data_IF_519101860125
#
_entry.id   IF_519101860125
#
_cell.length_a   1.000
_cell.length_b   1.000
_cell.length_c   1.000
_cell.angle_alpha   90.00
_cell.angle_beta   90.00
_cell.angle_gamma   90.00
#
_symmetry.space_group_name_H-M   'P 1'
#
loop_
_entity.id
_entity.type
_entity.pdbx_description
1 polymer ?
#
# COMPACT_ATOMS: atom_id res chain seq x y z
N UNK A 1 3.42 9.33 -19.72
CA UNK A 1 3.67 8.39 -19.74
C UNK A 1 3.33 7.56 -18.45
N UNK A 2 3.26 6.37 -18.55
CA UNK A 2 3.19 5.78 -17.20
C UNK A 2 4.45 5.70 -15.89
N UNK A 3 3.91 6.07 -15.15
CA UNK A 3 5.13 5.70 -13.75
C UNK A 3 4.88 4.54 -13.57
N UNK A 4 6.49 4.27 -12.72
CA UNK A 4 7.54 3.35 -12.25
C UNK A 4 6.65 3.11 -11.43
N UNK A 5 6.16 1.38 -11.11
CA UNK A 5 5.60 0.59 -10.20
C UNK A 5 6.54 -0.35 -9.62
N UNK A 6 6.93 0.40 -8.36
CA UNK A 6 7.74 -0.58 -7.83
C UNK A 6 6.96 -1.82 -7.16
N UNK A 7 7.55 -2.78 -7.70
CA UNK A 7 6.10 -4.18 -7.58
C UNK A 7 6.68 -4.82 -5.74
N UNK A 8 5.74 -5.15 -5.43
CA UNK A 8 5.87 -6.03 -3.87
C UNK A 8 7.13 -6.65 -3.36
N UNK A 9 8.15 -7.60 -4.59
CA UNK A 9 8.94 -8.04 -4.89
C UNK A 9 10.30 -6.58 -4.82
N UNK A 10 10.21 -6.03 -5.28
CA UNK A 10 11.31 -4.88 -5.87
C UNK A 10 11.26 -4.44 -4.11
N UNK A 11 10.60 -3.91 -3.17
CA UNK A 11 10.81 -3.53 -2.11
C UNK A 11 10.49 -4.72 -0.76
N UNK A 12 10.66 -5.93 -1.26
CA UNK A 12 10.82 -6.83 -0.25
C UNK A 12 9.32 -6.80 0.43
N UNK A 13 8.51 -6.67 0.35
CA UNK A 13 7.41 -7.15 0.74
C UNK A 13 6.71 -8.47 1.73
N UNK A 14 6.88 -8.49 2.75
CA UNK A 14 5.97 -10.03 3.62
C UNK A 14 5.02 -10.31 2.66
N UNK A 15 4.57 -11.65 2.48
CA UNK A 15 3.22 -12.09 2.18
C UNK A 15 2.23 -12.00 3.19
N UNK A 16 0.75 -11.79 2.67
CA UNK A 16 0.06 -11.00 3.50
C UNK A 16 -0.46 -12.84 4.19
N UNK A 17 -0.67 -12.58 5.32
CA UNK A 17 -0.92 -13.62 6.55
C UNK A 17 -2.52 -14.20 6.22
N UNK A 18 -2.89 -14.07 5.52
CA UNK A 18 -4.39 -14.70 4.78
C UNK A 18 -4.88 -13.78 3.71
N UNK A 19 -5.72 -14.95 2.78
CA UNK A 19 -6.25 -14.69 1.71
C UNK A 19 -7.58 -13.39 1.57
N UNK A 20 -7.26 -12.01 0.98
CA UNK A 20 -7.85 -11.22 1.36
C UNK A 20 -8.84 -11.14 -0.24
N UNK A 21 -9.79 -10.22 0.08
CA UNK A 21 -11.30 -10.11 -1.16
C UNK A 21 -10.47 -9.44 -2.31
N UNK A 22 -11.34 -9.51 -3.69
CA UNK A 22 -10.83 -8.60 -4.58
C UNK A 22 -11.27 -7.27 -4.29
N UNK A 23 -11.39 -6.53 -5.13
CA UNK A 23 -11.31 -4.94 -5.82
C UNK A 23 -12.84 -5.30 -6.79
N UNK A 24 -13.95 -5.11 -7.25
CA UNK A 24 -14.39 -4.67 -8.29
C UNK A 24 -13.90 -4.75 -9.61
N UNK A 25 -13.53 -4.77 -10.80
CA UNK A 25 -13.03 -4.17 -12.04
C UNK A 25 -12.51 -3.05 -11.98
N UNK A 26 -13.82 -2.21 -11.82
CA UNK A 26 -13.53 -1.15 -11.98
C UNK A 26 -13.94 -0.21 -10.28
N UNK A 27 -12.94 0.07 -9.70
CA UNK A 27 -13.27 0.84 -8.01
C UNK A 27 -13.81 2.31 -8.18
N UNK A 28 -14.67 2.66 -7.46
CA UNK A 28 -15.46 3.85 -8.02
C UNK A 28 -14.59 5.03 -7.10
N UNK A 29 -14.23 4.89 -6.27
CA UNK A 29 -13.53 5.82 -5.27
C UNK A 29 -12.10 5.43 -5.22
N UNK A 30 -11.22 6.98 -5.10
CA UNK A 30 -10.23 6.91 -4.37
C UNK A 30 -9.89 8.10 -3.86
N UNK A 31 -9.19 7.13 -2.40
CA UNK A 31 -8.82 7.99 -1.06
C UNK A 31 -7.67 8.32 -0.88
N UNK A 32 -6.90 9.49 -0.54
CA UNK A 32 -6.24 10.49 -0.54
C UNK A 32 -5.72 10.30 0.71
N UNK A 33 -4.60 9.45 1.71
CA UNK A 33 -3.96 9.59 2.74
C UNK A 33 -2.56 9.87 2.86
N UNK A 34 -1.99 10.09 4.05
CA UNK A 34 -0.28 10.87 4.14
C UNK A 34 -0.06 9.52 4.86
N UNK A 35 1.24 9.18 5.10
CA UNK A 35 2.06 8.43 6.36
C UNK A 35 2.22 8.72 7.42
N UNK A 36 1.41 9.80 8.02
CA UNK A 36 2.09 10.86 9.26
C UNK A 36 2.83 9.77 9.97
N UNK A 37 4.27 9.54 9.23
CA UNK A 37 5.89 10.23 9.46
C UNK A 37 5.93 10.57 8.69
N UNK A 38 7.77 11.08 8.84
CA UNK A 38 8.29 11.59 8.40
C UNK A 38 8.66 10.72 7.20
N UNK A 39 9.08 11.64 5.61
CA UNK A 39 9.23 11.58 4.63
C UNK A 39 10.59 10.69 4.24
N UNK A 40 10.92 10.29 2.69
CA UNK A 40 11.54 9.64 2.00
C UNK A 40 12.30 9.89 0.93
N UNK A 41 13.44 10.13 0.52
CA UNK A 41 14.03 10.93 -0.36
C UNK A 41 14.80 9.82 -1.26
N UNK A 42 15.26 8.58 -1.21
CA UNK A 42 15.95 8.06 -2.23
C UNK A 42 15.02 6.47 -2.20
N UNK A 43 15.36 6.08 -3.33
CA UNK A 43 14.52 4.76 -2.98
C UNK A 43 14.99 3.65 -1.93
N UNK A 44 16.14 3.62 -1.41
CA UNK A 44 16.37 2.55 -0.58
C UNK A 44 15.60 3.07 0.90
N UNK A 45 15.45 4.44 1.10
CA UNK A 45 14.78 4.52 2.60
C UNK A 45 13.11 4.67 2.04
N UNK A 46 12.80 4.72 1.06
CA UNK A 46 11.43 4.78 0.57
C UNK A 46 11.25 3.29 0.75
N UNK A 47 11.79 2.23 -0.03
CA UNK A 47 11.44 0.49 0.65
C UNK A 47 11.44 0.42 1.73
N UNK A 48 12.30 0.94 2.55
CA UNK A 48 12.18 0.58 3.83
C UNK A 48 10.96 1.78 4.49
N UNK A 49 10.64 2.51 4.13
CA UNK A 49 9.61 3.45 4.68
C UNK A 49 8.35 2.21 4.36
N UNK A 50 8.04 1.86 3.80
CA UNK A 50 7.05 1.18 2.60
C UNK A 50 6.61 -0.30 3.79
N UNK A 51 7.77 -0.75 4.12
CA UNK A 51 8.03 -1.98 4.95
C UNK A 51 7.78 -2.01 6.33
N UNK A 52 8.22 -0.09 6.75
CA UNK A 52 7.60 -0.42 8.22
C UNK A 52 6.15 0.07 8.06
N UNK A 53 5.68 0.50 7.13
CA UNK A 53 4.31 1.05 7.12
C UNK A 53 3.38 -0.97 7.65
N UNK A 54 4.39 -1.96 6.08
CA UNK A 54 3.61 -3.16 6.80
C UNK A 54 3.76 -3.49 8.01
N UNK A 55 5.32 -3.87 8.36
CA UNK A 55 5.19 -4.19 9.28
C UNK A 55 4.50 -3.59 10.72
N UNK A 56 4.20 -2.20 10.64
CA UNK A 56 2.93 -1.60 11.39
C UNK A 56 1.86 -2.69 11.29
N UNK A 57 1.23 -1.82 10.45
CA UNK A 57 -0.06 -3.31 10.07
C UNK A 57 -0.22 -4.53 10.13
N UNK A 58 0.89 -5.46 9.88
CA UNK A 58 0.57 -6.56 10.33
C UNK A 58 0.98 -7.03 11.96
N UNK A 59 2.38 -6.39 12.25
CA UNK A 59 2.61 -6.55 13.61
C UNK A 59 2.06 -5.75 14.75
N UNK A 60 1.44 -4.86 14.22
CA UNK A 60 0.57 -3.37 15.24
C UNK A 60 -0.33 -3.83 15.30
N UNK A 61 -1.34 -3.71 14.03
CA UNK A 61 -2.66 -3.61 14.10
C UNK A 61 -3.41 -5.46 13.78
N UNK A 62 -2.49 -6.08 13.18
CA UNK A 62 -2.83 -7.74 12.85
C UNK A 62 -3.73 -7.80 11.84
N UNK A 63 -3.30 -6.96 10.87
CA UNK A 63 -3.96 -6.72 9.52
C UNK A 63 -3.61 -7.85 8.60
N UNK A 64 -4.18 -8.77 7.92
CA UNK A 64 -3.76 -9.18 6.57
C UNK A 64 -1.98 -8.66 5.87
N UNK A 65 -2.46 -7.37 5.91
CA UNK A 65 -1.23 -6.82 4.96
C UNK A 65 -1.21 -5.26 5.71
N UNK A 66 -0.44 -4.48 4.56
CA UNK A 66 -0.24 -3.07 4.43
C UNK A 66 -1.36 -2.78 4.17
N UNK A 67 -2.34 -1.79 4.74
CA UNK A 67 -3.82 -1.50 4.65
C UNK A 67 -3.83 -0.46 3.15
N UNK A 68 -2.82 -0.03 2.40
CA UNK A 68 -3.14 0.85 1.46
C UNK A 68 -2.98 -0.35 0.02
N UNK A 69 -3.23 0.49 -1.02
CA UNK A 69 -3.44 0.15 -1.92
C UNK A 69 -1.94 0.08 -2.75
N UNK A 70 -2.02 1.51 -3.03
CA UNK A 70 -0.10 2.23 -3.01
C UNK A 70 0.40 3.03 -2.35
N UNK A 71 1.66 2.96 -2.25
CA UNK A 71 2.14 4.51 -1.45
C UNK A 71 3.21 4.77 -1.99
N UNK A 72 3.49 6.41 -2.37
CA UNK A 72 3.84 7.37 -3.12
C UNK A 72 5.01 8.17 -2.25
N UNK A 73 6.66 7.37 -2.35
CA UNK A 73 7.66 8.38 -1.87
C UNK A 73 7.76 9.62 -2.37
N UNK A 74 8.87 10.40 -1.96
CA UNK A 74 9.40 11.53 -2.12
C UNK A 74 10.25 11.53 -2.86
N UNK A 75 10.50 10.52 -3.60
CA UNK A 75 11.91 10.22 -4.23
C UNK A 75 10.79 9.34 -5.75
N UNK A 76 9.84 9.68 -5.33
CA UNK A 76 8.81 9.72 -6.73
C UNK A 76 8.00 8.69 -7.54
N UNK A 77 8.71 7.48 -6.73
CA UNK A 77 8.12 6.45 -6.89
C UNK A 77 6.79 5.77 -6.55
N UNK A 78 6.17 5.20 -7.59
CA UNK A 78 4.91 4.60 -6.92
C UNK A 78 5.28 2.71 -6.18
N UNK A 79 4.72 2.61 -4.84
CA UNK A 79 5.18 1.43 -4.39
C UNK A 79 3.72 0.84 -4.61
N UNK A 80 4.16 -0.32 -5.12
CA UNK A 80 2.68 -1.49 -4.96
C UNK A 80 2.30 -1.69 -3.42
N UNK A 81 1.41 -1.70 -2.85
CA UNK A 81 0.95 -2.20 -1.55
C UNK A 81 0.13 -3.01 -1.74
N UNK A 82 -1.22 -3.33 -1.97
CA UNK A 82 -2.46 -4.23 -1.91
C UNK A 82 -2.35 -3.81 -3.79
N UNK A 83 -2.20 -2.76 -4.07
CA UNK A 83 -2.32 -3.33 -5.67
C UNK A 83 -3.73 -2.68 -6.17
N UNK A 84 -4.15 -3.33 -7.55
CA UNK A 84 -5.18 -2.82 -8.34
C UNK A 84 -6.20 -3.46 -7.79
N UNK A 85 -6.22 -4.83 -7.72
CA UNK A 85 -7.32 -5.89 -7.44
C UNK A 85 -7.74 -6.55 -5.94
N UNK A 86 -7.25 -5.84 -4.65
CA UNK A 86 -7.23 -6.41 -3.39
C UNK A 86 -8.01 -5.44 -2.99
N UNK A 87 -8.54 -5.62 -1.85
CA UNK A 87 -9.18 -4.92 -0.98
C UNK A 87 -8.35 -4.22 0.12
N UNK A 88 -8.23 -3.03 0.27
CA UNK A 88 -7.58 -2.16 1.23
C UNK A 88 -8.32 -2.37 3.02
N UNK A 89 -7.08 -1.46 3.64
CA UNK A 89 -7.89 -1.41 5.18
C UNK A 89 -7.68 0.34 5.50
N UNK A 90 -7.54 1.32 4.41
CA UNK A 90 -7.39 2.44 4.51
C UNK A 90 -8.73 3.11 4.81
N UNK A 91 -9.49 2.74 4.50
CA UNK A 91 -10.89 3.49 4.74
C UNK A 91 -11.74 2.73 5.32
N UNK A 92 -12.68 2.84 6.29
CA UNK A 92 -13.75 1.96 6.54
C UNK A 92 -15.05 2.77 6.10
N UNK A 93 -15.81 1.52 5.55
CA UNK A 93 -17.04 1.27 4.92
C UNK A 93 -16.71 1.74 3.48
N UNK A 94 -15.30 2.03 3.14
CA UNK A 94 -14.87 2.05 1.79
C UNK A 94 -14.23 1.17 0.81
N UNK A 95 -13.28 0.34 1.94
CA UNK A 95 -12.42 -0.53 1.41
C UNK A 95 -12.54 -1.63 0.09
N UNK A 96 -13.74 -2.12 -0.12
CA UNK A 96 -14.31 -2.94 -0.72
C UNK A 96 -15.08 -1.90 -2.71
N UNK A 97 -14.44 -0.95 -2.43
CA UNK A 97 -14.97 -0.17 -3.72
C UNK A 97 -14.01 1.03 -3.90
N UNK A 98 -12.80 0.68 -3.52
CA UNK A 98 -12.29 2.47 -3.51
C UNK A 98 -10.42 1.87 -3.53
N UNK A 99 -10.03 2.55 -4.11
CA UNK A 99 -8.28 2.47 -4.09
C UNK A 99 -8.03 3.56 -2.76
N UNK A 100 -6.87 3.43 -2.03
CA UNK A 100 -6.49 4.13 -1.11
C UNK A 100 -5.00 4.24 -0.72
#
# INVERSE_FOLDING_TARGET
GCPRIVSRSEWGARPPTHTIGHLPAVPKYVFIHHGATPGCTTESACKQKVREYQNYHLDGHHWPDIGYTFVIGEDGNVYEARGWDIIGAHTYNYNYNGLG
#
